data_IF_131515712981
#
_entry.id   IF_131515712981
#
_cell.length_a   1.000
_cell.length_b   1.000
_cell.length_c   1.000
_cell.angle_alpha   90.00
_cell.angle_beta   90.00
_cell.angle_gamma   90.00
#
_symmetry.space_group_name_H-M   'P 1'
#
loop_
_entity.id
_entity.type
_entity.pdbx_description
1 polymer ?
#
# COMPACT_ATOMS: atom_id res chain seq x y z
N UNK A 1 -4.09 -17.22 -23.05
CA UNK A 1 -4.00 -16.37 -23.65
C UNK A 1 -2.35 -16.75 -24.35
N UNK A 2 -2.07 -16.70 -25.33
CA UNK A 2 -1.00 -17.43 -25.92
C UNK A 2 0.24 -16.11 -25.55
N UNK A 3 1.26 -16.30 -25.44
CA UNK A 3 2.59 -15.97 -25.13
C UNK A 3 3.31 -15.53 -25.91
N UNK A 4 3.59 -14.07 -26.52
CA UNK A 4 4.26 -13.30 -27.16
C UNK A 4 5.80 -13.61 -26.79
N UNK A 5 6.52 -14.06 -27.15
CA UNK A 5 7.36 -14.23 -26.90
C UNK A 5 8.84 -13.75 -28.07
N UNK A 6 8.63 -13.02 -29.20
CA UNK A 6 8.86 -12.38 -30.09
C UNK A 6 8.00 -11.51 -31.10
N UNK A 7 9.16 -10.99 -31.78
CA UNK A 7 7.75 -9.89 -32.56
C UNK A 7 7.46 -10.83 -33.41
N UNK A 8 7.91 -11.85 -34.21
CA UNK A 8 7.11 -12.97 -35.22
C UNK A 8 6.12 -13.49 -34.02
N UNK A 9 5.67 -13.80 -33.02
CA UNK A 9 4.57 -14.37 -32.32
C UNK A 9 3.69 -12.83 -32.20
N UNK A 10 3.63 -11.48 -32.78
CA UNK A 10 2.49 -10.90 -32.92
C UNK A 10 1.39 -11.12 -33.83
N UNK A 11 0.19 -11.63 -33.50
CA UNK A 11 -0.84 -11.33 -34.38
C UNK A 11 -0.61 -10.40 -35.41
N UNK A 12 -1.47 -10.73 -36.91
CA UNK A 12 -1.07 -9.84 -37.70
C UNK A 12 -2.55 -9.06 -37.81
N UNK A 13 -3.69 -10.24 -37.40
CA UNK A 13 -5.08 -9.54 -37.13
C UNK A 13 -5.06 -8.22 -36.09
N UNK A 14 -5.78 -7.30 -36.93
CA UNK A 14 -5.99 -6.11 -35.54
C UNK A 14 -7.45 -5.58 -35.24
N UNK A 15 -7.71 -5.43 -34.30
CA UNK A 15 -9.24 -5.88 -33.65
C UNK A 15 -9.21 -4.32 -33.44
N UNK A 16 -8.81 -3.11 -33.89
CA UNK A 16 -8.99 -1.78 -34.58
C UNK A 16 -8.87 -1.54 -35.66
N UNK A 17 -9.48 -1.61 -36.58
CA UNK A 17 -9.67 -0.72 -37.47
C UNK A 17 -8.73 0.55 -37.67
N UNK A 18 -9.07 1.40 -39.18
CA UNK A 18 -8.75 2.73 -39.43
C UNK A 18 -9.96 3.56 -39.66
N UNK A 19 -9.66 5.07 -40.02
CA UNK A 19 -11.26 5.84 -39.32
C UNK A 19 -11.31 6.24 -38.22
N UNK A 20 -10.59 6.03 -36.73
CA UNK A 20 -11.12 6.92 -36.05
C UNK A 20 -10.63 7.92 -36.06
N UNK A 21 -11.87 8.74 -35.39
CA UNK A 21 -12.02 10.34 -35.80
C UNK A 21 -10.92 10.87 -34.17
N UNK A 22 -10.22 10.17 -33.66
CA UNK A 22 -9.24 10.70 -32.44
C UNK A 22 -8.05 11.43 -33.58
N UNK A 23 -7.44 11.65 -32.84
CA UNK A 23 -5.65 12.83 -33.36
C UNK A 23 -4.61 11.40 -34.04
N UNK A 24 -4.83 11.62 -35.06
CA UNK A 24 -3.91 10.81 -35.26
C UNK A 24 -2.47 10.65 -35.10
N UNK A 25 -2.00 9.16 -34.68
CA UNK A 25 -0.82 8.76 -33.56
C UNK A 25 -1.34 9.51 -32.04
N UNK A 26 -2.62 9.55 -32.03
CA UNK A 26 -2.36 9.14 -30.30
C UNK A 26 -2.30 8.17 -29.17
N UNK A 27 -1.62 8.25 -28.34
CA UNK A 27 -0.50 7.59 -27.39
C UNK A 27 -1.95 6.77 -26.85
N UNK A 28 -3.16 6.77 -26.31
CA UNK A 28 -4.10 6.17 -25.90
C UNK A 28 -4.50 5.33 -27.31
N UNK A 29 -4.71 5.73 -28.40
CA UNK A 29 -5.22 5.16 -29.70
C UNK A 29 -4.12 3.38 -30.35
N UNK A 30 -2.91 4.06 -30.36
CA UNK A 30 -2.16 2.91 -30.21
C UNK A 30 -1.91 2.40 -29.25
N UNK A 31 -1.94 2.61 -28.29
CA UNK A 31 -2.13 1.68 -26.49
C UNK A 31 -3.51 0.89 -26.36
N UNK A 32 -4.22 1.06 -27.23
CA UNK A 32 -5.65 0.72 -26.99
C UNK A 32 -5.35 -0.27 -28.13
N UNK A 33 -4.86 -0.06 -29.62
CA UNK A 33 -4.65 -1.01 -30.11
C UNK A 33 -4.18 -2.14 -29.84
N UNK A 34 -2.68 -1.90 -29.67
CA UNK A 34 -1.98 -2.90 -28.86
C UNK A 34 -2.49 -3.97 -28.01
N UNK A 35 -3.01 -3.44 -27.06
CA UNK A 35 -3.71 -3.65 -25.83
C UNK A 35 -4.87 -4.85 -26.89
N UNK A 36 -5.99 -4.60 -27.51
CA UNK A 36 -6.74 -5.51 -28.32
C UNK A 36 -5.93 -6.30 -28.94
N UNK A 37 -4.42 -6.43 -29.67
CA UNK A 37 -3.65 -7.48 -30.09
C UNK A 37 -3.59 -8.60 -29.01
N UNK A 38 -3.26 -8.44 -27.87
CA UNK A 38 -2.99 -9.46 -26.90
C UNK A 38 -4.61 -9.74 -26.22
N UNK A 39 -5.82 -9.19 -26.07
CA UNK A 39 -6.90 -9.42 -25.55
C UNK A 39 -7.70 -9.96 -26.71
N UNK A 40 -7.70 -9.93 -27.78
CA UNK A 40 -8.36 -10.85 -28.94
C UNK A 40 -9.68 -10.66 -29.02
N UNK A 41 -10.49 -10.95 -30.09
CA UNK A 41 -11.49 -10.47 -30.53
C UNK A 41 -12.79 -11.10 -29.43
N UNK A 42 -12.62 -11.95 -28.51
CA UNK A 42 -13.48 -12.07 -27.51
C UNK A 42 -13.27 -10.66 -26.21
N UNK A 43 -13.37 -9.64 -26.54
CA UNK A 43 -13.48 -8.53 -25.70
C UNK A 43 -14.25 -8.14 -25.87
N UNK A 44 -14.63 -6.70 -24.65
CA UNK A 44 -15.70 -6.27 -24.61
C UNK A 44 -14.97 -5.24 -23.79
N UNK A 45 -15.05 -3.57 -24.28
CA UNK A 45 -14.10 -2.15 -24.34
C UNK A 45 -15.27 -1.66 -23.25
N UNK A 46 -15.24 -1.52 -21.98
CA UNK A 46 -15.77 -0.32 -21.54
C UNK A 46 -14.73 0.80 -21.08
N UNK A 47 -15.75 2.08 -22.38
CA UNK A 47 -15.09 3.58 -22.48
C UNK A 47 -15.90 4.57 -21.67
N UNK A 48 -15.26 5.13 -20.56
CA UNK A 48 -15.82 6.48 -19.64
C UNK A 48 -15.14 7.44 -20.91
N UNK A 49 -16.02 8.31 -20.12
CA UNK A 49 -16.20 10.20 -21.15
C UNK A 49 -14.50 10.35 -20.52
N UNK A 50 -13.99 10.86 -21.62
CA UNK A 50 -12.55 11.50 -21.88
C UNK A 50 -12.00 11.44 -23.20
N UNK A 51 -10.69 11.81 -22.89
CA UNK A 51 -9.59 11.60 -24.63
C UNK A 51 -10.47 10.50 -25.32
N UNK A 52 -10.57 9.73 -25.03
CA UNK A 52 -11.21 8.49 -25.97
C UNK A 52 -12.48 8.34 -26.16
N UNK A 53 -13.70 9.54 -25.86
CA UNK A 53 -14.55 9.41 -26.09
C UNK A 53 -15.09 8.81 -27.27
N UNK A 54 -14.19 10.20 -28.14
CA UNK A 54 -15.03 10.38 -29.55
C UNK A 54 -14.28 8.61 -30.44
N UNK A 55 -13.56 8.07 -29.83
CA UNK A 55 -12.72 7.07 -30.58
C UNK A 55 -13.97 6.16 -31.02
N UNK A 56 -15.06 5.73 -30.98
CA UNK A 56 -16.59 5.75 -31.59
C UNK A 56 -17.64 6.65 -31.68
N UNK A 57 -18.03 6.83 -32.44
CA UNK A 57 -19.44 8.07 -32.90
C UNK A 57 -20.30 7.34 -33.99
N UNK A 58 -21.46 6.75 -33.41
CA UNK A 58 -21.98 6.43 -34.11
C UNK A 58 -22.51 7.04 -35.53
N UNK A 59 -22.37 6.37 -36.46
CA UNK A 59 -22.63 4.28 -36.48
C UNK A 59 -21.33 4.38 -36.95
N UNK A 60 -20.16 5.04 -36.95
CA UNK A 60 -18.88 4.78 -37.27
C UNK A 60 -18.08 4.61 -35.85
N UNK A 61 -17.55 2.90 -36.00
CA UNK A 61 -16.58 2.60 -35.09
C UNK A 61 -15.13 1.80 -35.58
N UNK A 62 -13.90 2.47 -35.01
CA UNK A 62 -12.67 2.09 -35.56
C UNK A 62 -12.28 0.26 -35.29
N UNK A 63 -13.55 0.04 -33.68
CA UNK A 63 -12.95 -0.72 -32.59
C UNK A 63 -14.11 -2.46 -33.65
N UNK A 64 -13.26 -3.55 -33.69
CA UNK A 64 -13.86 -4.80 -34.36
C UNK A 64 -14.53 -5.69 -32.95
N UNK A 65 -14.39 -5.01 -31.98
CA UNK A 65 -14.71 -5.57 -30.51
C UNK A 65 -15.89 -4.85 -30.20
N UNK A 66 -16.53 -5.41 -29.04
CA UNK A 66 -17.87 -4.90 -28.38
C UNK A 66 -17.46 -3.67 -27.62
N UNK A 67 -17.76 -2.31 -27.47
CA UNK A 67 -17.67 -1.16 -26.80
C UNK A 67 -19.29 -0.70 -26.33
N UNK A 68 -18.63 -0.13 -25.26
CA UNK A 68 -19.89 0.34 -24.52
C UNK A 68 -19.08 2.23 -24.18
N UNK A 69 -20.04 3.03 -24.36
CA UNK A 69 -19.33 4.20 -23.51
C UNK A 69 -20.20 4.10 -22.21
N UNK A 70 -19.69 4.69 -21.45
CA UNK A 70 -20.08 4.92 -20.28
C UNK A 70 -19.50 6.48 -19.45
N UNK A 71 -20.48 6.77 -18.58
CA UNK A 71 -20.00 7.72 -18.01
C UNK A 71 -18.62 8.11 -17.32
N UNK A 72 -18.07 9.26 -16.86
CA UNK A 72 -16.62 9.38 -16.60
C UNK A 72 -16.81 7.90 -15.13
N UNK A 73 -18.04 8.43 -14.47
CA UNK A 73 -17.96 7.67 -12.48
C UNK A 73 -18.37 6.06 -12.74
N UNK A 74 -18.99 5.77 -13.94
CA UNK A 74 -19.82 4.57 -13.97
C UNK A 74 -18.52 3.47 -14.85
N UNK A 75 -17.46 3.85 -15.51
CA UNK A 75 -17.02 2.35 -15.60
C UNK A 75 -16.74 1.36 -15.38
N UNK A 76 -16.29 1.65 -13.64
CA UNK A 76 -16.40 0.75 -12.75
C UNK A 76 -17.48 -0.93 -12.95
N UNK A 77 -18.66 0.16 -12.35
CA UNK A 77 -20.00 -1.10 -12.47
C UNK A 77 -20.52 -1.09 -13.53
N UNK A 78 -20.23 -0.47 -14.99
CA UNK A 78 -20.72 -0.93 -15.56
C UNK A 78 -19.65 -1.98 -16.80
N UNK A 79 -18.67 -2.44 -16.25
CA UNK A 79 -17.61 -3.53 -16.55
C UNK A 79 -18.58 -4.86 -15.69
N UNK A 80 -18.53 -4.52 -14.52
CA UNK A 80 -18.60 -5.27 -13.13
C UNK A 80 -20.01 -6.31 -13.67
N UNK A 81 -21.29 -5.07 -14.29
CA UNK A 81 -22.59 -5.65 -14.89
C UNK A 81 -22.60 -6.11 -16.40
N UNK A 82 -21.42 -5.82 -16.96
CA UNK A 82 -21.37 -6.61 -18.08
C UNK A 82 -20.34 -7.91 -17.94
N UNK A 83 -19.72 -8.15 -17.17
CA UNK A 83 -19.03 -9.71 -16.73
C UNK A 83 -19.84 -10.39 -16.01
N UNK A 84 -20.75 -9.88 -15.18
CA UNK A 84 -21.94 -10.74 -14.32
C UNK A 84 -23.08 -10.90 -15.47
N UNK A 85 -23.41 -10.26 -16.53
CA UNK A 85 -23.92 -10.67 -17.87
C UNK A 85 -23.46 -11.86 -18.57
N UNK A 86 -22.32 -11.53 -18.70
CA UNK A 86 -21.88 -12.39 -19.95
C UNK A 86 -21.85 -14.40 -18.60
N UNK A 87 -21.17 -14.08 -17.95
CA UNK A 87 -21.17 -15.39 -16.92
C UNK A 87 -22.65 -16.24 -16.52
N UNK A 88 -23.54 -15.29 -16.66
CA UNK A 88 -25.08 -15.69 -16.43
C UNK A 88 -25.15 -16.72 -17.79
N UNK A 89 -24.54 -15.62 -19.78
CA UNK A 89 -24.84 -16.74 -20.08
C UNK A 89 -23.59 -17.61 -20.62
N UNK A 90 -23.04 -17.84 -20.19
CA UNK A 90 -21.91 -19.22 -20.11
C UNK A 90 -20.77 -18.84 -21.24
N UNK A 91 -20.74 -17.35 -21.16
CA UNK A 91 -19.92 -16.76 -21.96
C UNK A 91 -18.48 -16.61 -21.81
N UNK A 92 -17.58 -16.85 -21.90
CA UNK A 92 -15.59 -16.40 -21.40
C UNK A 92 -15.65 -15.53 -22.21
N UNK A 93 -15.05 -14.37 -22.15
CA UNK A 93 -14.82 -12.80 -23.08
C UNK A 93 -14.03 -12.14 -22.05
N UNK A 94 -13.20 -11.20 -22.11
CA UNK A 94 -12.44 -10.31 -21.29
C UNK A 94 -13.38 -9.02 -21.56
N UNK A 95 -12.87 -8.14 -20.38
CA UNK A 95 -13.62 -7.08 -20.08
C UNK A 95 -12.82 -6.17 -19.87
N UNK A 96 -12.51 -4.95 -20.43
CA UNK A 96 -11.64 -4.21 -19.89
C UNK A 96 -11.93 -2.73 -20.24
N UNK A 97 -12.05 -2.19 -18.66
CA UNK A 97 -12.13 -0.76 -18.70
C UNK A 97 -10.65 -0.66 -19.31
N UNK A 98 -11.33 0.74 -20.30
CA UNK A 98 -10.09 1.58 -21.35
C UNK A 98 -10.20 2.93 -20.78
N UNK A 99 -9.64 3.27 -19.70
CA UNK A 99 -10.07 5.14 -18.65
C UNK A 99 -9.05 5.22 -18.97
N UNK A 100 -8.76 6.84 -19.58
CA UNK A 100 -7.97 7.84 -18.83
C UNK A 100 -7.65 8.62 -17.92
N UNK A 101 -7.08 9.71 -18.19
CA UNK A 101 -6.46 10.23 -16.80
C UNK A 101 -7.47 10.46 -15.37
N UNK A 102 -6.84 9.55 -14.72
CA UNK A 102 -7.43 10.41 -12.93
C UNK A 102 -8.05 9.39 -12.11
N UNK A 103 -7.70 8.22 -12.04
CA UNK A 103 -7.66 7.76 -10.76
C UNK A 103 -6.37 7.50 -9.66
N UNK A 104 -5.40 8.57 -9.58
CA UNK A 104 -4.11 8.06 -8.96
C UNK A 104 -4.21 8.70 -7.69
N UNK A 105 -2.78 8.65 -7.12
CA UNK A 105 -2.14 9.34 -5.50
C UNK A 105 -1.15 10.32 -6.37
N UNK A 106 -1.27 10.89 -5.69
CA UNK A 106 0.41 12.26 -5.74
C UNK A 106 1.27 10.77 -5.67
N UNK A 107 2.73 11.15 -6.01
CA UNK A 107 3.95 10.48 -6.01
C UNK A 107 4.26 9.98 -4.71
N UNK A 108 4.49 11.22 -4.04
CA UNK A 108 4.80 11.06 -2.26
C UNK A 108 3.71 10.73 -1.46
N UNK A 109 2.65 9.96 -1.77
CA UNK A 109 1.65 9.16 -0.88
C UNK A 109 2.41 7.97 -0.44
N UNK A 110 2.36 7.68 0.98
CA UNK A 110 3.01 6.65 1.40
C UNK A 110 1.99 5.35 1.82
N UNK A 111 2.28 4.12 1.12
CA UNK A 111 1.20 2.97 0.88
C UNK A 111 2.07 2.00 2.67
N UNK A 112 1.15 0.93 3.29
CA UNK A 112 1.22 0.29 4.07
C UNK A 112 1.74 -1.65 3.24
N UNK A 113 2.96 -1.68 2.99
CA UNK A 113 3.30 -2.91 2.55
C UNK A 113 3.57 -4.00 3.42
N UNK A 114 3.41 -5.36 3.45
CA UNK A 114 4.11 -6.23 4.40
C UNK A 114 5.40 -6.27 4.89
N UNK A 115 6.42 -5.67 3.99
CA UNK A 115 7.51 -5.66 4.59
C UNK A 115 7.63 -3.88 5.27
N UNK A 116 6.59 -3.18 5.63
CA UNK A 116 6.48 -1.67 6.07
C UNK A 116 6.10 -0.80 5.22
N UNK A 117 6.17 0.62 5.55
CA UNK A 117 5.93 1.86 4.73
C UNK A 117 6.63 1.72 3.78
N UNK A 118 6.39 2.18 2.48
CA UNK A 118 6.89 2.61 1.16
C UNK A 118 6.13 3.88 0.58
N UNK A 119 6.88 4.69 -0.29
CA UNK A 119 6.35 5.37 -1.25
C UNK A 119 5.69 4.84 -2.61
N UNK A 120 4.40 5.35 -2.47
CA UNK A 120 3.33 4.72 -4.01
C UNK A 120 4.09 4.89 -4.91
N UNK A 121 5.18 5.71 -5.53
CA UNK A 121 6.21 5.58 -6.83
C UNK A 121 7.54 4.41 -6.52
N UNK A 122 7.25 3.99 -5.17
CA UNK A 122 8.51 2.65 -5.59
C UNK A 122 7.92 1.75 -5.07
N UNK A 123 7.09 1.10 -4.83
CA UNK A 123 6.28 0.22 -5.12
C UNK A 123 6.25 -0.95 -6.47
N UNK A 124 6.48 -1.82 -6.39
CA UNK A 124 6.58 -2.78 -7.11
C UNK A 124 5.59 -4.22 -7.65
N UNK A 125 5.07 -4.15 -8.57
CA UNK A 125 4.25 -5.44 -8.68
C UNK A 125 4.23 -7.02 -8.54
N UNK A 126 3.77 -7.46 -7.74
CA UNK A 126 4.16 -8.27 -7.37
C UNK A 126 4.12 -8.57 -5.73
N UNK A 127 4.57 -7.20 -5.07
CA UNK A 127 4.81 -6.72 -3.78
C UNK A 127 3.10 -6.99 -2.80
N UNK A 128 3.03 -7.11 -1.84
CA UNK A 128 1.45 -7.26 -0.96
C UNK A 128 1.72 -5.66 -0.28
N UNK A 129 0.42 -5.24 -0.34
CA UNK A 129 0.10 -3.93 0.63
C UNK A 129 -1.40 -4.53 1.19
N UNK A 130 -1.61 -3.87 2.15
CA UNK A 130 -2.60 -3.64 3.23
C UNK A 130 -3.73 -3.18 2.55
N UNK A 131 -4.92 -3.89 2.29
CA UNK A 131 -5.89 -3.20 2.00
C UNK A 131 -7.31 -3.44 3.28
N UNK A 132 -8.30 -2.81 3.01
CA UNK A 132 -9.67 -3.19 4.00
C UNK A 132 -10.55 -4.15 2.86
N UNK A 133 -10.98 -5.31 3.77
CA UNK A 133 -11.95 -6.19 2.64
C UNK A 133 -13.36 -5.30 2.97
N UNK A 134 -13.92 -4.71 1.80
CA UNK A 134 -15.02 -3.85 2.07
C UNK A 134 -16.28 -4.66 2.36
N UNK A 135 -16.67 -5.70 2.58
CA UNK A 135 -17.58 -6.67 2.93
C UNK A 135 -17.54 -7.11 4.14
N UNK A 136 -16.41 -7.54 4.71
CA UNK A 136 -15.58 -7.85 6.23
C UNK A 136 -15.32 -7.18 6.98
N UNK A 137 -15.12 -6.06 6.33
CA UNK A 137 -14.17 -4.87 7.68
C UNK A 137 -12.77 -5.34 7.59
N UNK A 138 -12.43 -6.53 7.42
CA UNK A 138 -11.22 -6.92 7.74
C UNK A 138 -9.97 -6.71 6.97
N UNK A 139 -8.93 -6.50 7.83
CA UNK A 139 -7.52 -6.16 7.25
C UNK A 139 -6.92 -6.86 6.66
N UNK A 140 -6.79 -7.41 4.93
CA UNK A 140 -6.44 -8.55 4.38
C UNK A 140 -4.83 -7.73 3.25
N UNK A 141 -3.79 -8.84 3.51
CA UNK A 141 -2.70 -8.66 2.41
C UNK A 141 -3.11 -9.15 0.84
N UNK A 142 -3.70 -7.79 -0.13
CA UNK A 142 -3.86 -7.81 -1.36
C UNK A 142 -2.29 -8.01 -2.26
N UNK A 143 -2.22 -8.73 -3.32
CA UNK A 143 -1.02 -8.55 -4.57
C UNK A 143 -1.07 -7.33 -5.04
N UNK A 144 -0.38 -6.25 -5.15
CA UNK A 144 0.10 -5.70 -6.64
C UNK A 144 0.24 -6.37 -7.52
N UNK A 145 -0.95 -6.25 -8.54
CA UNK A 145 -1.07 -7.30 -9.82
C UNK A 145 -0.26 -5.90 -10.98
N UNK A 146 -0.82 -4.78 -10.80
CA UNK A 146 -0.18 -3.86 -12.04
C UNK A 146 0.35 -2.08 -11.22
N UNK A 147 1.16 -1.59 -11.63
CA UNK A 147 1.06 -0.07 -11.53
C UNK A 147 1.04 0.76 -12.78
N UNK A 148 0.60 1.69 -12.28
CA UNK A 148 -0.05 3.00 -13.76
C UNK A 148 0.59 4.24 -12.72
N UNK A 149 1.16 5.02 -13.84
CA UNK A 149 1.99 6.02 -13.40
C UNK A 149 2.62 6.39 -14.96
N UNK A 150 1.37 8.10 -14.47
CA UNK A 150 1.53 9.24 -15.04
C UNK A 150 1.91 10.46 -14.62
N UNK A 151 1.57 11.36 -15.67
CA UNK A 151 1.87 13.09 -16.15
C UNK A 151 0.28 13.43 -15.72
N UNK A 152 0.19 14.03 -14.24
CA UNK A 152 -1.23 14.60 -14.51
C UNK A 152 -0.64 16.22 -13.93
N UNK A 153 -1.41 17.10 -14.98
CA UNK A 153 -1.20 18.78 -14.76
C UNK A 153 -2.69 19.33 -14.70
N UNK A 154 -2.43 19.46 -13.54
CA UNK A 154 -4.41 19.94 -13.18
C UNK A 154 -4.40 20.25 -11.46
N UNK A 155 -5.46 20.54 -10.74
CA UNK A 155 -5.79 20.52 -9.45
C UNK A 155 -5.91 19.46 -8.98
N UNK A 156 -5.31 18.44 -8.26
CA UNK A 156 -5.66 17.63 -7.37
C UNK A 156 -6.69 18.14 -6.16
N UNK A 157 -7.18 17.08 -5.74
CA UNK A 157 -8.25 17.24 -4.32
C UNK A 157 -7.10 16.65 -3.34
N UNK A 158 -6.87 16.97 -1.59
CA UNK A 158 -6.15 17.23 -0.94
C UNK A 158 -7.16 16.97 -0.21
N UNK A 159 -7.05 15.87 1.03
CA UNK A 159 -7.19 15.55 2.38
C UNK A 159 -6.67 15.99 3.58
N UNK A 160 -6.65 16.98 4.35
CA UNK A 160 -5.80 17.01 5.38
C UNK A 160 -5.93 17.01 6.47
N UNK A 161 -6.16 16.12 7.26
CA UNK A 161 -6.37 16.17 8.96
C UNK A 161 -5.41 15.44 9.51
N UNK A 162 -5.95 15.32 11.16
CA UNK A 162 -5.03 15.08 11.98
C UNK A 162 -4.64 13.36 11.56
N UNK A 163 -4.94 13.05 10.75
CA UNK A 163 -5.36 11.20 11.26
C UNK A 163 -5.06 10.95 9.76
N UNK A 164 -5.84 11.79 8.63
CA UNK A 164 -5.06 11.02 7.21
C UNK A 164 -4.39 12.66 6.48
N UNK A 165 -3.70 12.44 5.59
CA UNK A 165 -3.16 13.27 4.65
C UNK A 165 -2.86 12.65 3.31
N UNK A 166 -3.81 12.86 2.59
CA UNK A 166 -3.23 12.07 0.57
C UNK A 166 -4.16 13.41 -0.09
N UNK A 167 -3.28 13.39 -1.11
CA UNK A 167 -3.56 14.18 -2.85
C UNK A 167 -4.00 13.34 -3.44
N UNK A 168 -5.39 13.75 -4.26
CA UNK A 168 -5.55 12.35 -5.72
C UNK A 168 -6.06 13.03 -7.02
N UNK A 169 -6.30 13.00 -8.04
CA UNK A 169 -6.89 13.34 -8.93
C UNK A 169 -8.38 13.56 -8.56
N UNK A 170 -9.21 14.54 -8.94
CA UNK A 170 -10.60 14.45 -8.79
C UNK A 170 -11.30 13.92 -9.06
N UNK A 171 -11.16 12.62 -9.87
CA UNK A 171 -11.88 11.78 -10.63
C UNK A 171 -11.29 10.29 -9.41
N UNK A 172 -10.55 10.72 -8.63
CA UNK A 172 -10.15 9.55 -7.36
C UNK A 172 -11.06 8.57 -6.70
N UNK A 173 -11.48 7.84 -6.66
CA UNK A 173 -12.73 7.07 -5.86
C UNK A 173 -12.18 6.74 -4.43
N UNK A 174 -12.90 7.56 -3.63
CA UNK A 174 -12.37 7.50 -2.03
C UNK A 174 -13.50 7.04 -1.34
N UNK A 175 -13.01 5.92 -0.61
CA UNK A 175 -13.82 5.07 -0.09
C UNK A 175 -14.63 5.37 1.27
N UNK A 176 -15.79 5.94 1.42
CA UNK A 176 -16.44 6.31 2.33
C UNK A 176 -17.37 5.18 2.99
N UNK A 177 -17.55 5.38 4.50
CA UNK A 177 -18.25 4.87 5.14
C UNK A 177 -19.92 5.73 5.90
N UNK A 178 -20.76 4.88 5.65
CA UNK A 178 -21.97 5.36 6.11
C UNK A 178 -23.21 3.94 6.52
N UNK A 179 -23.66 4.63 7.11
CA UNK A 179 -24.96 3.33 7.46
C UNK A 179 -24.21 1.89 7.76
N UNK A 180 -22.98 1.87 8.08
CA UNK A 180 -22.15 0.64 8.38
C UNK A 180 -22.00 -0.05 7.49
N UNK A 181 -21.77 0.58 5.93
CA UNK A 181 -21.20 0.07 5.11
C UNK A 181 -19.94 0.71 4.34
N UNK A 182 -19.37 0.19 3.83
CA UNK A 182 -18.28 1.19 2.86
C UNK A 182 -19.14 1.67 1.28
N UNK A 183 -18.90 2.62 1.30
CA UNK A 183 -18.97 3.60 -0.05
C UNK A 183 -17.91 4.12 -1.02
N UNK A 184 -18.50 4.93 -2.16
CA UNK A 184 -17.36 5.00 -3.03
C UNK A 184 -17.70 6.60 -3.18
N UNK A 185 -17.06 7.88 -3.66
CA UNK A 185 -17.78 9.03 -4.07
C UNK A 185 -16.22 9.36 -4.50
N UNK A 186 -16.48 9.66 -5.62
CA UNK A 186 -15.10 10.76 -6.25
C UNK A 186 -14.71 12.18 -5.86
N UNK A 187 -13.40 11.96 -5.83
CA UNK A 187 -12.59 12.78 -4.42
C UNK A 187 -12.97 14.24 -5.07
N UNK A 188 -13.40 14.97 -5.73
CA UNK A 188 -14.18 16.28 -6.46
C UNK A 188 -15.55 16.50 -5.55
N UNK A 189 -15.84 15.38 -5.34
CA UNK A 189 -17.13 15.51 -4.63
C UNK A 189 -17.59 15.56 -3.40
N UNK A 190 -15.89 15.01 -2.57
CA UNK A 190 -15.77 15.18 -1.24
C UNK A 190 -16.09 17.03 -0.95
N UNK A 191 -17.37 16.96 -0.55
CA UNK A 191 -17.91 18.13 0.19
C UNK A 191 -17.17 18.31 1.89
N UNK A 192 -16.86 19.58 1.88
CA UNK A 192 -15.96 20.28 3.27
C UNK A 192 -16.59 19.94 4.19
N UNK A 193 -17.85 19.40 4.76
CA UNK A 193 -18.56 18.63 5.81
C UNK A 193 -18.17 17.90 5.75
N UNK A 194 -18.00 17.12 5.21
CA UNK A 194 -17.83 15.38 5.09
C UNK A 194 -16.11 14.82 5.71
N UNK A 195 -15.41 15.67 6.11
CA UNK A 195 -14.07 15.75 6.53
C UNK A 195 -14.11 14.14 7.18
N UNK A 196 -14.59 13.34 7.74
CA UNK A 196 -14.34 12.22 8.18
C UNK A 196 -15.06 10.87 8.27
N UNK A 197 -15.93 10.99 6.95
CA UNK A 197 -16.81 9.76 7.17
C UNK A 197 -15.99 8.46 6.33
N UNK A 198 -14.33 8.70 6.04
CA UNK A 198 -13.83 7.52 6.08
C UNK A 198 -13.85 6.37 7.43
N UNK A 199 -13.95 5.19 7.28
CA UNK A 199 -14.02 4.72 8.35
C UNK A 199 -12.43 4.12 8.73
N UNK A 200 -12.14 4.34 10.13
CA UNK A 200 -10.70 4.40 10.47
C UNK A 200 -10.75 3.09 11.37
N UNK A 201 -11.82 2.11 11.51
CA UNK A 201 -11.65 1.18 12.22
C UNK A 201 -12.09 -0.04 11.44
N UNK A 202 -10.69 -0.72 11.75
CA UNK A 202 -11.19 -2.07 10.56
C UNK A 202 -10.47 -3.16 11.69
N UNK A 203 -11.02 -4.17 11.54
CA UNK A 203 -10.95 -5.52 12.06
C UNK A 203 -9.67 -6.45 11.90
N UNK A 204 -9.21 -6.14 12.58
CA UNK A 204 -7.58 -6.60 13.04
C UNK A 204 -7.66 -8.35 13.26
N UNK A 205 -7.36 -9.26 12.32
CA UNK A 205 -7.56 -10.94 12.56
C UNK A 205 -5.83 -11.24 12.98
N UNK A 206 -5.16 -10.60 13.81
CA UNK A 206 -4.14 -10.73 13.79
C UNK A 206 -3.68 -12.18 14.70
N UNK A 207 -2.79 -12.84 14.75
CA UNK A 207 -2.28 -13.86 15.59
C UNK A 207 -1.66 -12.90 16.65
N UNK A 208 -2.01 -13.52 17.61
CA UNK A 208 -1.11 -13.47 18.86
C UNK A 208 -0.20 -14.40 18.97
N UNK A 209 1.39 -13.88 19.05
CA UNK A 209 2.42 -14.42 18.93
C UNK A 209 2.36 -15.50 20.08
N UNK A 210 3.64 -16.49 20.08
CA UNK A 210 4.08 -17.09 21.19
C UNK A 210 4.23 -16.44 22.37
N UNK A 211 4.09 -16.93 23.98
CA UNK A 211 4.25 -15.93 25.25
C UNK A 211 5.67 -15.90 25.26
N UNK A 212 6.66 -16.31 24.36
CA UNK A 212 7.86 -15.66 24.17
C UNK A 212 8.57 -15.08 22.71
N UNK A 213 9.87 -14.23 22.95
CA UNK A 213 10.40 -14.25 21.59
C UNK A 213 11.76 -14.41 21.65
N UNK A 214 12.43 -15.01 21.04
CA UNK A 214 13.75 -15.61 21.31
C UNK A 214 14.44 -14.86 20.26
N UNK A 215 15.60 -13.97 21.08
CA UNK A 215 16.74 -12.97 20.48
C UNK A 215 17.75 -13.97 19.78
N UNK A 216 18.17 -13.91 19.04
CA UNK A 216 19.63 -14.12 18.06
C UNK A 216 20.45 -14.16 19.14
N UNK A 217 21.47 -15.19 18.89
CA UNK A 217 22.89 -14.91 19.35
C UNK A 217 23.91 -14.35 18.86
N UNK A 218 24.82 -13.65 19.49
CA UNK A 218 25.67 -12.80 19.43
C UNK A 218 26.73 -13.53 19.55
N UNK A 219 27.90 -13.57 19.45
CA UNK A 219 29.84 -13.44 19.62
C UNK A 219 29.70 -12.40 20.53
N UNK A 220 30.05 -12.88 21.85
CA UNK A 220 30.06 -11.50 22.78
C UNK A 220 31.17 -11.97 23.38
N UNK A 221 31.60 -10.86 24.01
CA UNK A 221 33.33 -11.14 25.19
C UNK A 221 32.38 -12.07 26.44
N UNK A 222 33.58 -12.84 27.05
CA UNK A 222 32.71 -14.09 28.31
C UNK A 222 32.26 -13.47 29.26
N UNK A 223 32.14 -12.65 29.71
CA UNK A 223 31.71 -11.50 30.77
C UNK A 223 30.35 -11.25 30.16
N UNK A 224 29.86 -10.95 28.91
CA UNK A 224 28.56 -10.62 28.69
C UNK A 224 27.01 -11.52 28.58
N UNK A 225 26.76 -11.13 29.32
CA UNK A 225 24.99 -12.25 29.81
C UNK A 225 24.33 -11.85 28.62
N UNK A 226 23.86 -13.39 27.88
CA UNK A 226 22.67 -13.57 26.90
C UNK A 226 21.40 -13.77 27.19
N UNK A 227 21.00 -13.51 26.71
CA UNK A 227 19.23 -13.03 27.08
C UNK A 227 18.78 -14.24 25.81
N UNK A 228 18.29 -15.58 25.66
CA UNK A 228 18.01 -16.33 24.92
C UNK A 228 16.45 -15.91 24.67
N UNK A 229 15.21 -15.83 25.34
CA UNK A 229 14.24 -15.27 25.34
C UNK A 229 14.09 -14.71 26.60
N UNK A 230 12.53 -13.88 25.53
CA UNK A 230 11.84 -12.92 26.65
C UNK A 230 10.57 -12.76 26.58
N UNK A 231 9.98 -12.71 27.65
CA UNK A 231 8.55 -12.72 27.44
C UNK A 231 7.96 -11.68 26.19
N UNK A 232 7.06 -12.11 25.12
CA UNK A 232 6.94 -11.00 23.74
C UNK A 232 5.94 -9.95 24.07
N UNK A 233 4.93 -10.16 25.85
CA UNK A 233 4.03 -8.38 25.55
C UNK A 233 5.41 -7.02 26.65
N UNK A 234 6.66 -7.70 26.99
CA UNK A 234 7.29 -6.69 27.34
C UNK A 234 8.25 -6.57 26.79
N UNK A 235 8.91 -7.43 25.76
CA UNK A 235 9.10 -7.38 24.77
C UNK A 235 8.76 -6.26 23.66
N UNK A 236 8.29 -6.03 23.07
CA UNK A 236 7.03 -5.44 22.51
C UNK A 236 6.73 -4.01 22.81
N UNK A 237 6.62 -4.16 24.46
CA UNK A 237 6.72 -2.91 24.58
C UNK A 237 7.93 -1.79 25.01
N UNK A 238 8.93 -3.27 25.69
CA UNK A 238 10.27 -2.21 25.46
C UNK A 238 10.66 -1.95 23.76
N UNK A 239 10.35 -2.59 22.44
CA UNK A 239 10.60 -2.20 21.50
C UNK A 239 9.77 -0.80 21.63
N UNK A 240 8.69 -0.62 21.58
CA UNK A 240 7.75 1.13 21.33
C UNK A 240 8.82 2.07 22.09
N UNK A 241 8.90 1.61 23.70
CA UNK A 241 10.52 2.88 24.02
C UNK A 241 11.15 3.06 23.14
N UNK A 242 11.93 2.20 22.36
CA UNK A 242 13.05 2.12 22.07
C UNK A 242 13.21 3.08 20.95
N UNK A 243 11.86 2.25 19.98
CA UNK A 243 11.52 3.28 18.76
C UNK A 243 11.48 4.57 18.75
N UNK A 244 10.18 4.88 19.99
CA UNK A 244 10.23 6.69 20.08
C UNK A 244 11.41 7.13 20.94
N UNK A 245 11.57 6.78 21.86
CA UNK A 245 13.29 7.90 22.40
C UNK A 245 14.23 6.89 22.72
N UNK A 246 14.50 5.96 22.01
CA UNK A 246 15.84 4.91 21.86
C UNK A 246 16.89 5.65 21.53
N UNK A 247 18.26 5.44 21.72
CA UNK A 247 19.29 6.28 21.07
C UNK A 247 20.44 4.79 20.77
N UNK A 248 21.33 4.56 20.16
CA UNK A 248 22.25 3.20 19.94
C UNK A 248 23.75 3.99 19.84
N UNK A 249 25.05 4.04 21.01
CA UNK A 249 25.94 4.53 21.05
C UNK A 249 27.08 3.36 21.09
N UNK A 250 27.95 3.43 20.28
CA UNK A 250 28.68 1.71 20.13
C UNK A 250 30.31 3.42 20.36
N UNK A 251 31.29 2.62 20.97
CA UNK A 251 32.50 2.92 21.63
C UNK A 251 33.49 1.50 21.76
N UNK A 252 34.99 2.18 21.80
CA UNK A 252 35.81 0.90 22.22
C UNK A 252 35.29 0.64 23.33
N UNK A 253 34.49 1.10 24.08
CA UNK A 253 34.63 0.70 25.64
C UNK A 253 33.03 -0.02 25.76
N UNK A 254 32.23 -0.16 24.65
CA UNK A 254 31.00 -0.94 24.61
C UNK A 254 29.52 -0.58 23.64
N UNK A 255 28.76 -1.03 24.11
CA UNK A 255 27.51 -0.87 23.25
C UNK A 255 26.40 -0.47 23.97
N UNK A 256 26.48 1.02 24.19
CA UNK A 256 25.45 1.23 24.94
C UNK A 256 23.88 2.09 24.23
N UNK A 257 22.69 1.44 24.87
CA UNK A 257 21.63 1.71 24.74
C UNK A 257 21.11 2.36 25.79
N UNK A 258 20.74 3.62 25.28
CA UNK A 258 19.74 4.88 25.80
C UNK A 258 18.56 5.49 25.51
N UNK A 259 17.49 4.87 27.01
CA UNK A 259 16.01 5.61 26.22
C UNK A 259 15.74 7.20 27.27
N UNK A 260 15.96 7.95 26.42
CA UNK A 260 15.91 9.04 27.09
C UNK A 260 13.98 9.41 27.35
N UNK A 261 13.95 9.47 28.70
CA UNK A 261 12.44 9.89 28.88
C UNK A 261 12.49 11.06 30.35
N UNK A 262 11.94 12.35 30.02
CA UNK A 262 12.02 13.33 30.82
C UNK A 262 10.99 13.38 32.13
N UNK A 263 9.77 12.69 31.84
CA UNK A 263 8.83 12.01 33.07
C UNK A 263 8.95 10.83 33.80
N UNK A 264 9.10 11.35 35.10
CA UNK A 264 9.62 10.42 35.84
C UNK A 264 9.28 8.92 35.81
N UNK A 265 7.86 9.30 35.75
CA UNK A 265 7.13 8.09 36.27
C UNK A 265 7.26 6.68 35.10
N UNK A 266 7.51 7.31 33.96
CA UNK A 266 7.82 6.67 32.50
C UNK A 266 9.19 6.17 32.63
N UNK A 267 10.37 6.86 33.16
CA UNK A 267 11.46 6.85 33.52
C UNK A 267 11.64 5.10 34.64
N UNK A 268 10.70 5.50 35.60
CA UNK A 268 10.56 4.37 36.14
C UNK A 268 9.95 3.00 35.61
N UNK A 269 9.48 3.00 35.02
CA UNK A 269 8.11 2.50 33.88
C UNK A 269 9.37 1.13 32.98
N UNK A 270 9.87 2.33 32.78
CA UNK A 270 11.29 1.74 31.37
C UNK A 270 12.39 0.88 32.31
N UNK A 271 12.52 1.59 33.18
CA UNK A 271 13.86 0.78 34.24
C UNK A 271 12.88 -0.52 34.91
N UNK A 272 12.05 -0.41 35.26
CA UNK A 272 11.21 -1.60 35.88
C UNK A 272 11.29 -2.83 34.39
N UNK A 273 11.01 -2.02 33.40
CA UNK A 273 10.43 -3.10 31.85
C UNK A 273 11.91 -3.70 31.71
N UNK A 274 13.13 -2.94 32.18
CA UNK A 274 14.13 -3.49 31.21
C UNK A 274 14.75 -4.37 32.37
N UNK A 275 14.40 -3.94 33.61
CA UNK A 275 15.11 -5.38 34.61
C UNK A 275 14.32 -6.64 34.29
N UNK A 276 13.17 -6.49 34.08
CA UNK A 276 12.22 -7.58 34.02
C UNK A 276 12.58 -8.53 32.72
N UNK A 277 12.64 -7.65 31.73
CA UNK A 277 13.69 -8.29 30.54
C UNK A 277 15.06 -9.00 30.98
N UNK A 278 15.90 -9.15 31.85
CA UNK A 278 16.92 -9.28 32.06
C UNK A 278 17.88 -9.00 31.89
N UNK A 279 18.02 -7.41 31.75
CA UNK A 279 18.97 -6.14 31.35
C UNK A 279 19.23 -5.37 32.81
N UNK A 280 21.14 -5.23 32.75
CA UNK A 280 21.00 -4.80 33.65
C UNK A 280 21.09 -2.91 33.39
N UNK A 281 19.85 -2.57 33.60
CA UNK A 281 19.45 -1.08 33.29
C UNK A 281 20.04 -0.28 34.86
N UNK A 282 20.20 1.24 34.52
CA UNK A 282 20.43 1.87 35.39
C UNK A 282 19.95 3.42 34.98
N UNK A 283 19.37 4.27 35.83
CA UNK A 283 19.46 5.61 35.50
C UNK A 283 20.18 6.28 35.18
N UNK A 284 20.17 7.24 34.62
CA UNK A 284 21.24 8.27 34.54
C UNK A 284 21.03 9.54 33.68
N UNK A 285 21.00 10.57 34.65
CA UNK A 285 19.89 12.14 34.23
C UNK A 285 18.32 12.00 33.72
N UNK A 286 18.10 12.19 32.80
CA UNK A 286 17.00 12.03 32.23
C UNK A 286 16.82 10.59 31.18
N UNK A 287 17.60 9.83 31.43
CA UNK A 287 17.29 8.28 30.72
C UNK A 287 17.60 7.44 31.25
N UNK A 288 16.90 6.19 30.80
CA UNK A 288 17.20 4.42 30.96
C UNK A 288 18.25 3.70 30.00
N UNK A 289 19.49 3.57 30.83
CA UNK A 289 20.34 3.40 30.16
C UNK A 289 21.21 1.83 30.66
N UNK A 290 21.96 0.88 29.17
CA UNK A 290 22.28 -0.30 29.61
C UNK A 290 23.00 -0.65 28.41
N UNK A 291 24.22 -1.53 28.82
CA UNK A 291 25.23 -2.06 27.88
C UNK A 291 24.40 -3.78 27.29
N UNK A 292 24.44 -3.21 26.38
CA UNK A 292 24.54 -5.05 25.50
C UNK A 292 24.79 -5.00 24.26
N UNK A 293 25.62 -5.87 23.76
CA UNK A 293 26.26 -5.91 22.59
C UNK A 293 25.06 -6.79 21.83
N UNK A 294 24.53 -7.80 22.19
CA UNK A 294 23.34 -8.59 21.79
C UNK A 294 21.52 -7.99 21.73
N UNK A 295 21.49 -6.88 22.21
CA UNK A 295 20.48 -5.60 22.20
C UNK A 295 20.79 -5.33 21.21
N UNK A 296 22.06 -4.62 21.18
CA UNK A 296 22.45 -3.32 20.20
C UNK A 296 21.99 -3.82 18.66
N UNK A 297 22.90 -4.64 18.48
CA UNK A 297 22.60 -5.70 17.25
C UNK A 297 21.35 -6.11 16.90
N UNK A 298 20.77 -6.43 17.70
CA UNK A 298 18.90 -7.11 17.49
C UNK A 298 18.61 -5.30 17.23
N UNK A 299 18.98 -4.33 17.40
CA UNK A 299 17.99 -2.99 17.50
C UNK A 299 18.42 -2.53 16.20
N UNK A 300 19.79 -2.86 15.73
CA UNK A 300 20.36 -1.74 14.42
C UNK A 300 19.78 -2.55 13.61
N UNK A 301 19.66 -3.94 13.43
CA UNK A 301 19.01 -5.10 12.47
C UNK A 301 17.81 -4.84 11.95
N UNK A 302 16.81 -5.01 12.84
CA UNK A 302 15.17 -4.37 12.83
C UNK A 302 14.53 -3.38 13.27
N UNK A 303 15.20 -2.21 14.11
CA UNK A 303 14.35 -1.09 14.80
C UNK A 303 15.01 0.06 13.70
N UNK A 304 16.62 -0.45 13.15
CA UNK A 304 17.29 0.20 12.51
C UNK A 304 18.04 1.46 13.51
N UNK A 305 19.27 2.60 13.18
CA UNK A 305 20.26 3.38 14.05
C UNK A 305 20.20 4.67 13.62
N UNK A 306 19.81 5.48 14.32
CA UNK A 306 19.32 7.10 14.57
C UNK A 306 18.18 7.93 13.97
N UNK A 307 17.42 8.77 13.84
CA UNK A 307 16.48 9.27 13.75
C UNK A 307 15.21 8.58 12.70
N UNK A 308 16.25 9.22 11.54
CA UNK A 308 15.51 8.88 10.01
C UNK A 308 15.16 7.34 10.01
N UNK A 309 16.15 6.11 10.63
CA UNK A 309 15.73 4.75 10.07
C UNK A 309 15.25 4.05 11.16
N UNK A 310 14.41 4.62 11.93
CA UNK A 310 13.72 3.80 13.18
C UNK A 310 12.85 3.36 12.30
N UNK A 311 12.18 1.90 12.83
CA UNK A 311 10.70 1.36 12.37
C UNK A 311 10.76 0.41 12.94
N UNK A 312 9.25 0.03 13.05
CA UNK A 312 8.65 -1.17 13.76
C UNK A 312 9.44 -2.43 13.08
N UNK A 313 10.16 -3.46 13.75
CA UNK A 313 10.23 -4.75 13.37
C UNK A 313 9.12 -5.42 12.25
N UNK A 314 9.85 -6.21 11.29
CA UNK A 314 8.80 -6.91 10.32
C UNK A 314 7.82 -7.55 10.57
N UNK A 315 8.63 -8.59 12.02
CA UNK A 315 7.89 -9.43 12.34
C UNK A 315 6.40 -8.78 13.30
N UNK A 316 6.54 -7.94 13.97
CA UNK A 316 4.95 -7.55 14.85
C UNK A 316 4.70 -7.24 13.90
N UNK A 317 4.18 -7.04 12.66
CA UNK A 317 3.11 -6.67 11.87
C UNK A 317 3.16 -7.91 11.05
N UNK A 318 3.66 -8.89 11.43
CA UNK A 318 2.99 -10.14 10.40
C UNK A 318 2.22 -11.00 11.37
#
# INVERSE_FOLDING_TARGET
MNEIKSIKDIPTEDWMGGGSPTCAGCGPEIGLKLALKVLGKDTVVVNPAGCMTLLCNYPFTPLRVSWIHSAIENAGPTASGILAALRARGRKMNVVCYAGDGACYSDDTEVLTESGFKLIKDLKAGEKTWSVNPESNELELEKVEKLHKYRFNGKMVGVKSRYLDYLVTPNHNVPIWGNNKWGFIEAKDLKVRYKSKTNRSFKWLGKTPEKKYYIPKVKVKTSEKIIEKVPIKEWVQFLGWFISEGCLYHSKSGYLIRIYQSNDKNRQEILRLTKKLGLNSFECNRSVDFQSKQIYSYLVENCGKGFAAKKIPKWVLS
#
